data_IF_931026270568
#
_entry.id   IF_931026270568
#
_cell.length_a   1.000
_cell.length_b   1.000
_cell.length_c   1.000
_cell.angle_alpha   90.00
_cell.angle_beta   90.00
_cell.angle_gamma   90.00
#
_symmetry.space_group_name_H-M   'P 1'
#
loop_
_entity.id
_entity.type
_entity.pdbx_description
1 polymer ?
#
# COMPACT_ATOMS: atom_id res chain seq x y z
N UNK A 1 7.59 2.97 -23.00
CA UNK A 1 7.17 2.44 -23.58
C UNK A 1 5.94 1.80 -23.10
N UNK A 2 6.67 0.33 -22.42
CA UNK A 2 5.71 -1.06 -22.26
C UNK A 2 4.36 0.01 -20.78
N UNK A 3 4.55 0.41 -20.13
CA UNK A 3 4.13 0.78 -18.85
C UNK A 3 2.88 1.82 -19.35
N UNK A 4 3.45 2.69 -19.99
CA UNK A 4 2.18 3.87 -20.74
C UNK A 4 1.19 3.03 -21.74
N UNK A 5 1.56 1.87 -21.95
CA UNK A 5 0.39 0.79 -22.73
C UNK A 5 -0.32 0.30 -22.07
N UNK A 6 0.17 -0.43 -20.73
CA UNK A 6 -0.40 -1.30 -20.35
C UNK A 6 -1.67 -0.44 -19.24
N UNK A 7 -1.20 0.77 -18.72
CA UNK A 7 -2.14 1.91 -18.20
C UNK A 7 -3.16 1.89 -19.21
N UNK A 8 -2.92 2.30 -20.46
CA UNK A 8 -3.96 2.95 -20.96
C UNK A 8 -5.21 2.26 -22.09
N UNK A 9 -4.19 0.94 -22.02
CA UNK A 9 -5.43 -0.42 -21.99
C UNK A 9 -6.49 -0.79 -20.85
N UNK A 10 -5.89 -0.83 -19.30
CA UNK A 10 -6.84 -1.00 -18.42
C UNK A 10 -7.49 0.32 -18.25
N UNK A 11 -7.14 1.28 -18.31
CA UNK A 11 -8.57 2.43 -18.28
C UNK A 11 -9.00 2.65 -19.21
N UNK A 12 -8.72 1.95 -20.96
CA UNK A 12 -9.59 1.48 -21.67
C UNK A 12 -10.68 1.33 -21.79
N UNK A 13 -10.13 -0.61 -21.82
CA UNK A 13 -10.97 -1.45 -21.45
C UNK A 13 -11.72 -2.18 -20.04
N UNK A 14 -11.49 -1.48 -19.16
CA UNK A 14 -11.95 -1.33 -18.02
C UNK A 14 -12.34 -0.53 -16.97
N UNK A 15 -12.02 0.59 -17.13
CA UNK A 15 -12.30 2.15 -16.56
C UNK A 15 -11.23 2.54 -15.13
N UNK A 16 -10.64 1.39 -14.92
CA UNK A 16 -9.97 1.69 -13.23
C UNK A 16 -9.00 0.56 -13.10
N UNK A 17 -8.01 0.83 -12.79
CA UNK A 17 -6.74 -0.22 -12.33
C UNK A 17 -6.06 -0.03 -11.13
N UNK A 18 -5.14 -1.64 -10.94
CA UNK A 18 -4.55 -0.97 -9.71
C UNK A 18 -3.13 -1.32 -10.34
N UNK A 19 -2.37 -0.63 -9.87
CA UNK A 19 -0.55 -0.22 -10.13
C UNK A 19 -0.15 -1.02 -9.07
N UNK A 20 0.62 -1.87 -8.29
CA UNK A 20 1.59 -2.28 -7.12
C UNK A 20 3.11 -2.52 -7.68
N UNK A 21 4.06 -1.83 -6.95
CA UNK A 21 5.28 -2.07 -7.08
C UNK A 21 5.98 -2.13 -6.30
N UNK A 22 6.55 -3.82 -6.24
CA UNK A 22 6.75 -4.63 -5.29
C UNK A 22 8.40 -4.75 -5.23
N UNK A 23 9.26 -4.26 -4.08
CA UNK A 23 11.15 -4.26 -4.04
C UNK A 23 11.36 -4.64 -3.06
N UNK A 24 11.92 -5.01 -2.57
CA UNK A 24 13.03 -5.94 -1.45
C UNK A 24 13.07 -4.90 -0.92
N UNK A 25 13.41 -4.18 0.32
CA UNK A 25 14.21 -3.15 0.99
C UNK A 25 14.91 -3.93 1.91
N UNK A 26 16.13 -3.37 2.84
CA UNK A 26 17.21 -3.79 3.72
C UNK A 26 16.96 -2.73 4.56
N UNK A 27 15.67 -2.32 5.61
CA UNK A 27 16.14 -2.03 6.52
C UNK A 27 16.08 -2.64 8.02
N UNK A 28 16.41 -2.60 9.24
CA UNK A 28 16.57 -3.22 10.49
C UNK A 28 15.32 -3.32 10.97
N UNK A 29 14.50 -2.85 10.81
CA UNK A 29 13.06 -3.11 11.39
C UNK A 29 12.21 -4.40 10.72
N UNK A 30 12.51 -4.92 9.77
CA UNK A 30 12.14 -6.21 8.94
C UNK A 30 10.76 -6.08 8.96
N UNK A 31 10.00 -4.36 8.63
CA UNK A 31 9.04 -4.31 8.10
C UNK A 31 8.47 -4.33 6.99
N UNK A 32 7.35 -5.04 6.60
CA UNK A 32 6.69 -4.35 4.93
C UNK A 32 6.48 -3.02 4.99
N UNK A 33 6.95 -2.00 4.22
CA UNK A 33 6.82 -0.73 4.27
C UNK A 33 6.08 -0.62 2.76
N UNK A 34 4.70 -0.17 2.66
CA UNK A 34 3.87 0.38 1.85
C UNK A 34 3.67 2.22 1.36
N UNK A 35 4.63 2.27 0.77
CA UNK A 35 4.42 3.54 0.38
C UNK A 35 3.32 4.33 -0.88
N UNK A 36 2.76 4.95 0.14
CA UNK A 36 1.31 5.84 -0.20
C UNK A 36 1.03 7.10 -1.04
N UNK A 37 2.28 7.44 -1.20
CA UNK A 37 2.72 9.00 -1.11
C UNK A 37 2.49 10.12 -0.08
N UNK A 38 2.95 9.40 0.77
CA UNK A 38 2.61 10.04 2.29
C UNK A 38 3.94 10.11 3.14
N UNK A 39 4.44 11.10 3.49
CA UNK A 39 5.57 11.13 4.31
C UNK A 39 5.14 10.94 5.57
N UNK A 40 6.08 9.74 6.60
CA UNK A 40 5.91 9.60 7.96
C UNK A 40 5.44 10.36 8.63
N UNK A 41 5.45 11.65 8.67
CA UNK A 41 5.29 13.13 9.84
C UNK A 41 3.58 13.16 9.41
N UNK A 42 3.00 12.66 7.89
CA UNK A 42 1.53 12.91 7.73
C UNK A 42 1.02 11.24 8.40
N UNK A 43 1.37 10.52 8.23
CA UNK A 43 1.09 8.79 8.70
C UNK A 43 1.03 9.26 10.75
N UNK A 44 1.89 9.87 11.35
CA UNK A 44 2.39 10.21 12.72
C UNK A 44 0.63 11.51 13.26
N UNK A 45 0.62 11.98 12.14
CA UNK A 45 -0.31 12.73 12.51
C UNK A 45 -1.96 12.08 13.31
N UNK A 46 -2.61 12.80 14.28
CA UNK A 46 -4.05 12.34 14.55
C UNK A 46 -5.20 12.27 13.80
N UNK A 47 -6.00 10.75 13.81
CA UNK A 47 -7.03 10.30 12.46
C UNK A 47 -7.48 11.30 12.48
N UNK A 48 -8.39 12.33 13.13
CA UNK A 48 -9.21 13.42 12.62
C UNK A 48 -8.32 14.77 11.87
N UNK A 49 -7.12 14.48 12.02
CA UNK A 49 -6.49 15.77 11.20
C UNK A 49 -6.48 14.58 9.64
N UNK A 50 -5.83 13.79 9.78
CA UNK A 50 -6.16 12.38 8.56
C UNK A 50 -7.30 12.76 7.70
N UNK A 51 -8.24 12.98 8.57
CA UNK A 51 -9.60 12.29 8.27
C UNK A 51 -10.06 13.93 7.28
N UNK A 52 -10.14 14.94 8.04
CA UNK A 52 -10.70 15.91 7.89
C UNK A 52 -9.77 16.60 7.02
N UNK A 53 -8.45 16.49 6.61
CA UNK A 53 -7.68 17.18 5.53
C UNK A 53 -7.95 17.19 4.28
N UNK A 54 -7.82 17.58 3.16
CA UNK A 54 -8.43 17.24 1.84
C UNK A 54 -7.57 17.03 1.30
N UNK A 55 -6.07 17.77 1.96
CA UNK A 55 -4.50 17.88 0.98
C UNK A 55 -3.77 16.53 1.18
N UNK A 56 -4.32 16.10 2.20
CA UNK A 56 -3.72 14.94 2.87
C UNK A 56 -4.25 13.80 1.73
N UNK A 57 -5.34 13.62 1.58
CA UNK A 57 -6.10 12.59 1.02
C UNK A 57 -6.07 12.50 -0.46
N UNK A 58 -6.01 13.84 -1.04
CA UNK A 58 -5.29 14.30 -2.34
C UNK A 58 -4.47 13.92 -2.98
N UNK A 59 -3.44 14.12 -1.90
CA UNK A 59 -1.69 13.96 -2.23
C UNK A 59 -1.29 12.23 -2.64
N UNK A 60 -2.75 12.17 -1.72
CA UNK A 60 -2.38 10.32 -1.74
C UNK A 60 -2.48 9.29 -3.36
N UNK A 61 -1.59 8.58 -3.66
CA UNK A 61 -1.52 7.46 -4.52
C UNK A 61 -3.04 6.66 -4.80
N UNK A 62 -3.64 5.97 -3.36
CA UNK A 62 -4.81 5.86 -3.10
C UNK A 62 -5.89 6.52 -3.06
N UNK A 63 -5.81 8.11 -3.47
CA UNK A 63 -7.13 9.01 -3.74
C UNK A 63 -8.08 8.73 -4.80
N UNK A 64 -8.21 7.99 -5.54
CA UNK A 64 -8.57 7.29 -6.32
C UNK A 64 -9.91 6.03 -6.04
N UNK A 65 -9.09 5.16 -4.91
CA UNK A 65 -9.53 4.35 -3.70
C UNK A 65 -10.70 4.96 -3.20
N UNK A 66 -9.94 6.15 -2.26
CA UNK A 66 -10.33 6.72 -1.34
C UNK A 66 -12.26 7.46 -1.91
N UNK A 67 -11.90 8.27 -3.18
CA UNK A 67 -13.21 8.75 -3.53
C UNK A 67 -14.02 8.00 -4.29
N UNK A 68 -14.03 6.93 -4.47
CA UNK A 68 -15.49 5.78 -5.12
C UNK A 68 -15.79 5.48 -3.21
N UNK A 69 -15.12 5.63 -2.29
CA UNK A 69 -15.82 4.27 -1.04
C UNK A 69 -15.74 5.38 -0.01
N UNK A 70 -15.67 6.74 -0.23
CA UNK A 70 -15.80 8.07 0.84
C UNK A 70 -16.64 7.91 1.64
N UNK A 71 -17.83 7.96 1.15
CA UNK A 71 -19.30 7.50 1.72
C UNK A 71 -19.55 6.68 2.73
N UNK A 72 -18.73 5.83 2.79
CA UNK A 72 -18.65 4.19 3.83
C UNK A 72 -17.22 4.22 4.40
N UNK A 73 -16.35 4.86 4.12
CA UNK A 73 -14.65 4.53 4.32
C UNK A 73 -14.21 5.98 5.13
N UNK A 74 -13.46 6.00 5.95
CA UNK A 74 -12.72 7.38 6.30
C UNK A 74 -11.39 7.37 5.45
N UNK A 75 -10.57 8.07 5.58
CA UNK A 75 -9.62 7.79 5.05
C UNK A 75 -8.29 6.99 5.60
N UNK A 76 -7.85 7.36 6.68
CA UNK A 76 -7.27 6.96 7.90
C UNK A 76 -7.64 5.35 7.68
N UNK A 77 -8.57 4.75 7.58
CA UNK A 77 -9.30 2.97 7.64
C UNK A 77 -8.52 2.98 6.09
N UNK A 78 -8.22 3.00 5.16
CA UNK A 78 -7.84 2.68 3.96
C UNK A 78 -6.02 2.78 4.32
N UNK A 79 -5.58 3.46 4.90
CA UNK A 79 -4.32 3.56 5.48
C UNK A 79 -3.55 2.63 6.40
N UNK A 80 -4.35 2.07 7.19
CA UNK A 80 -3.90 1.39 8.40
C UNK A 80 -5.47 0.39 9.34
N UNK A 81 -6.14 0.84 8.42
CA UNK A 81 -7.22 0.05 9.25
C UNK A 81 -7.29 -1.64 9.06
N UNK A 82 -7.38 -2.32 10.44
CA UNK A 82 -7.17 -3.64 10.52
C UNK A 82 -7.80 -4.64 9.40
N UNK A 83 -8.97 -4.71 8.39
CA UNK A 83 -9.76 -5.40 7.45
C UNK A 83 -9.53 -4.58 6.15
N UNK A 84 -9.72 -3.72 6.42
CA UNK A 84 -9.90 -2.34 5.18
C UNK A 84 -8.82 -1.88 4.88
N UNK A 85 -7.47 -1.56 5.34
CA UNK A 85 -5.62 -1.34 4.63
C UNK A 85 -5.39 -2.55 4.25
N UNK A 86 -4.40 -2.16 3.46
CA UNK A 86 -3.97 -3.42 2.28
C UNK A 86 -2.66 -3.73 3.84
N UNK A 87 -2.13 -2.89 4.07
CA UNK A 87 -1.23 -3.00 5.34
C UNK A 87 -2.01 -4.18 6.31
N UNK A 88 -3.52 -3.39 6.79
CA UNK A 88 -3.45 -4.22 8.04
C UNK A 88 -4.20 -5.97 7.68
N UNK A 89 -4.12 -5.95 6.43
CA UNK A 89 -4.80 -7.48 5.92
C UNK A 89 -3.12 -8.34 6.20
N UNK A 90 -2.09 -7.59 5.92
CA UNK A 90 -0.89 -8.29 5.42
C UNK A 90 -0.72 -8.78 6.93
N UNK A 91 -0.70 -7.72 7.80
CA UNK A 91 -0.50 -7.69 9.41
C UNK A 91 -1.11 -9.26 9.98
N UNK A 92 -2.42 -8.85 9.40
CA UNK A 92 -3.55 -10.05 9.54
C UNK A 92 -2.84 -11.40 9.45
N UNK A 93 -2.56 -11.48 8.25
CA UNK A 93 -1.54 -12.82 7.81
C UNK A 93 0.22 -13.43 8.72
N UNK A 94 0.57 -11.95 9.46
CA UNK A 94 1.24 -12.91 10.43
C UNK A 94 2.74 -12.07 9.69
N UNK A 95 2.89 -10.97 8.69
CA UNK A 95 3.48 -10.06 8.16
C UNK A 95 3.60 -8.39 8.65
N UNK A 96 4.58 -8.69 9.54
CA UNK A 96 4.72 -7.38 10.52
C UNK A 96 5.15 -5.99 9.26
N UNK A 97 4.08 -4.96 8.84
CA UNK A 97 3.72 -4.29 7.80
C UNK A 97 3.44 -3.14 8.35
N UNK A 98 3.98 -1.67 7.76
CA UNK A 98 3.49 -0.43 8.37
C UNK A 98 3.48 0.05 6.89
N UNK A 99 2.51 1.58 6.55
CA UNK A 99 0.92 1.74 7.76
C UNK A 99 0.35 -0.21 8.14
N UNK A 100 -0.06 -0.34 9.17
CA UNK A 100 -1.30 -1.30 9.33
C UNK A 100 -1.65 -0.64 11.11
N UNK A 101 -2.94 -2.06 11.76
CA UNK A 101 -3.24 -1.26 12.29
C UNK A 101 -2.70 -1.43 13.94
N UNK A 102 -1.53 -2.16 13.52
CA UNK A 102 -0.41 -2.57 14.18
C UNK A 102 0.79 -1.51 14.49
N UNK A 103 1.22 -1.40 13.55
CA UNK A 103 2.33 -0.27 13.31
C UNK A 103 1.49 0.92 12.47
N UNK A 104 1.05 1.80 13.20
CA UNK A 104 0.53 3.09 11.86
C UNK A 104 1.63 3.86 10.94
N UNK A 105 2.78 4.13 11.45
CA UNK A 105 3.45 5.09 11.08
C UNK A 105 4.89 4.47 11.91
N UNK A 106 5.94 4.59 11.09
CA UNK A 106 7.12 4.77 11.60
C UNK A 106 7.99 5.47 13.00
N UNK A 107 8.96 4.55 13.64
CA UNK A 107 9.44 5.38 15.32
C UNK A 107 10.25 6.19 14.34
N UNK A 108 10.34 7.18 14.81
CA UNK A 108 11.09 8.52 15.00
C UNK A 108 12.23 8.08 15.06
N UNK A 109 13.44 8.92 14.18
CA UNK A 109 14.87 8.72 13.44
C UNK A 109 14.43 7.42 12.61
N UNK A 110 13.60 7.10 12.05
CA UNK A 110 13.85 5.60 10.96
C UNK A 110 13.27 5.96 9.58
N UNK A 111 14.42 5.21 8.19
CA UNK A 111 13.97 5.32 7.04
C UNK A 111 12.55 5.05 6.45
N UNK A 112 11.53 5.87 5.90
CA UNK A 112 10.22 5.09 5.46
C UNK A 112 10.28 5.47 3.97
N UNK A 113 9.87 4.23 3.24
CA UNK A 113 9.60 4.28 1.97
C UNK A 113 8.12 5.08 1.85
N UNK A 114 8.04 6.42 1.37
CA UNK A 114 7.03 6.86 1.46
C UNK A 114 6.51 6.78 -0.22
N UNK A 115 7.09 6.26 -1.15
CA UNK A 115 6.70 6.05 -2.60
C UNK A 115 7.61 6.85 -3.17
N UNK A 116 7.86 6.51 -4.33
CA UNK A 116 8.84 7.17 -5.55
C UNK A 116 8.31 7.59 -6.47
N UNK A 117 8.93 8.24 -7.72
CA UNK A 117 8.31 8.72 -9.05
C UNK A 117 8.42 7.40 -10.28
N UNK A 118 8.00 6.42 -9.61
CA UNK A 118 8.00 5.21 -10.56
C UNK A 118 9.27 4.93 -11.43
N UNK A 119 10.71 4.11 -11.43
CA UNK A 119 10.97 3.70 -12.43
C UNK A 119 12.43 4.70 -11.91
N UNK A 120 13.62 3.64 -11.31
CA UNK A 120 14.87 3.65 -12.58
C UNK A 120 15.74 2.90 -10.93
N UNK A 121 16.41 1.40 -11.62
CA UNK A 121 17.39 0.47 -11.64
C UNK A 121 17.23 -0.28 -10.94
N UNK A 122 17.50 -1.29 -11.49
CA UNK A 122 17.17 -2.90 -10.88
C UNK A 122 16.26 -3.54 -10.71
N UNK A 123 15.46 -4.78 -11.36
CA UNK A 123 15.12 -5.81 -10.74
C UNK A 123 15.35 -6.34 -9.30
N UNK A 124 15.54 -6.06 -8.32
CA UNK A 124 15.95 -6.99 -6.96
C UNK A 124 15.04 -8.37 -7.05
N UNK A 125 15.84 -9.57 -6.98
CA UNK A 125 15.16 -10.29 -6.60
C UNK A 125 14.47 -10.10 -5.29
N UNK A 126 12.79 -10.72 -5.02
CA UNK A 126 12.50 -10.32 -3.86
C UNK A 126 12.97 -11.58 -3.04
N UNK A 127 13.46 -11.42 -1.99
CA UNK A 127 14.74 -12.38 -1.38
C UNK A 127 13.51 -12.39 0.12
N UNK A 128 12.31 -13.13 0.13
CA UNK A 128 11.66 -13.30 0.75
C UNK A 128 12.21 -15.24 1.11
N UNK A 129 12.80 -15.54 2.32
CA UNK A 129 13.11 -16.28 3.20
C UNK A 129 13.36 -17.35 2.26
N UNK A 130 13.31 -18.60 2.58
CA UNK A 130 13.41 -20.04 1.87
C UNK A 130 12.13 -20.47 0.86
N UNK A 131 12.12 -21.16 0.03
CA UNK A 131 10.89 -21.56 -0.82
C UNK A 131 9.65 -21.55 -0.34
N UNK A 132 9.86 -22.32 0.96
CA UNK A 132 8.26 -22.64 1.29
C UNK A 132 7.36 -21.01 1.96
N UNK A 133 8.39 -20.51 2.56
CA UNK A 133 8.12 -19.00 3.07
C UNK A 133 7.55 -18.13 1.87
N UNK A 134 8.48 -17.97 0.46
CA UNK A 134 8.23 -17.23 -0.01
C UNK A 134 6.89 -17.87 -1.15
N UNK A 135 6.40 -18.79 -1.08
CA UNK A 135 5.22 -19.57 -1.95
C UNK A 135 3.75 -19.12 -0.73
N UNK A 136 4.58 -19.61 0.57
CA UNK A 136 2.92 -18.96 1.50
C UNK A 136 2.97 -17.06 1.40
N UNK A 137 3.92 -16.60 1.27
CA UNK A 137 4.29 -14.82 1.09
C UNK A 137 3.42 -14.81 -0.40
N UNK A 138 3.35 -15.69 -1.38
CA UNK A 138 3.15 -15.38 -2.49
C UNK A 138 1.44 -15.26 -2.67
N UNK A 139 0.76 -16.46 -2.38
CA UNK A 139 -0.33 -16.74 -1.80
C UNK A 139 -1.16 -15.85 -0.77
N UNK A 140 -0.57 -15.46 0.11
CA UNK A 140 -0.77 -14.21 0.93
C UNK A 140 -0.64 -13.25 0.17
N UNK A 141 -0.22 -12.91 -0.42
CA UNK A 141 0.03 -11.43 -1.27
C UNK A 141 -0.96 -11.76 -2.68
N UNK A 142 -1.28 -12.67 -3.08
CA UNK A 142 -2.33 -12.86 -4.22
C UNK A 142 -3.58 -12.93 -3.50
N UNK A 143 -3.71 -13.61 -2.53
CA UNK A 143 -5.25 -13.73 -1.45
C UNK A 143 -5.70 -12.47 -1.04
N UNK A 144 -4.67 -11.17 -0.89
CA UNK A 144 -4.63 -10.23 -0.33
C UNK A 144 -5.06 -8.78 -1.33
N UNK A 145 -4.46 -9.31 -2.88
CA UNK A 145 -4.50 -8.71 -3.91
C UNK A 145 -5.73 -8.63 -4.54
N UNK A 146 -6.73 -10.06 -4.93
CA UNK A 146 -7.91 -10.45 -5.43
C UNK A 146 -8.68 -9.82 -4.05
N UNK A 147 -8.83 -10.11 -3.05
CA UNK A 147 -9.51 -9.07 -2.00
C UNK A 147 -9.91 -8.12 -1.87
N UNK A 148 -8.53 -7.32 -2.34
CA UNK A 148 -8.72 -5.40 -2.80
C UNK A 148 -9.49 -5.29 -4.24
N UNK A 149 -8.66 -6.27 -5.39
CA UNK A 149 -9.47 -5.95 -6.08
C UNK A 149 -10.90 -6.10 -6.55
N UNK A 150 -11.68 -7.25 -5.55
CA UNK A 150 -13.08 -7.85 -5.28
C UNK A 150 -13.77 -6.46 -4.40
N UNK A 151 -13.27 -6.13 -3.22
CA UNK A 151 -13.89 -4.77 -2.52
C UNK A 151 -14.13 -3.59 -3.20
N UNK A 152 -13.03 -3.84 -3.73
CA UNK A 152 -12.98 -1.49 -4.34
C UNK A 152 -12.82 -1.48 -5.99
N UNK A 153 -12.84 -2.67 -6.91
CA UNK A 153 -12.75 -2.46 -8.15
C UNK A 153 -13.95 -3.44 -8.71
N UNK A 154 -14.65 -4.03 -7.82
CA UNK A 154 -15.68 -5.09 -8.34
C UNK A 154 -16.63 -4.37 -8.47
#
# INVERSE_FOLDING_TARGET
MVKVTAIKNVETNFGHGLLIDIHGHAHPEHLIEIGYVLPDETLSLPTPQINENPDIYSGSSIRSLYTRKSNNIQFADLLYGQTTSFGGRLQSHGYATVPSHIHKYLFKDTKYFHGGYCVQKLPRILRVGNKEKRSTFILALSECIAWFLKEYYG
#
